data_IF_928852855707
#
_entry.id   IF_928852855707
#
_cell.length_a   1.000
_cell.length_b   1.000
_cell.length_c   1.000
_cell.angle_alpha   90.00
_cell.angle_beta   90.00
_cell.angle_gamma   90.00
#
_symmetry.space_group_name_H-M   'P 1'
#
loop_
_entity.id
_entity.type
_entity.pdbx_description
1 polymer ?
#
# COMPACT_ATOMS: atom_id res chain seq x y z
N UNK A 1 48.53 73.92 5.64
CA UNK A 1 46.82 73.21 5.29
C UNK A 1 47.15 71.74 4.32
N UNK A 2 46.54 70.83 5.33
CA UNK A 2 46.31 69.62 4.70
C UNK A 2 45.15 69.32 4.99
N UNK A 3 44.15 68.74 3.45
CA UNK A 3 42.81 68.88 3.53
C UNK A 3 42.71 67.18 3.69
N UNK A 4 42.28 66.29 4.54
CA UNK A 4 41.56 65.27 4.86
C UNK A 4 40.76 64.76 4.24
N UNK A 5 40.72 64.15 2.90
CA UNK A 5 39.11 63.45 2.25
C UNK A 5 38.91 62.29 3.26
N UNK A 6 38.20 62.54 4.15
CA UNK A 6 37.18 60.83 4.21
C UNK A 6 36.02 60.20 3.47
N UNK A 7 36.82 59.13 2.95
CA UNK A 7 35.87 58.57 2.41
C UNK A 7 34.83 57.51 3.29
N UNK A 8 33.84 58.13 3.07
CA UNK A 8 32.71 57.35 3.78
C UNK A 8 32.20 56.31 2.90
N UNK A 9 32.72 54.13 3.34
CA UNK A 9 32.26 53.40 2.61
C UNK A 9 31.24 52.95 3.16
N UNK A 10 29.90 52.59 2.09
CA UNK A 10 28.90 52.46 2.09
C UNK A 10 29.01 51.08 2.24
N UNK A 11 28.37 50.47 3.05
CA UNK A 11 28.60 48.51 3.34
C UNK A 11 26.81 48.43 3.03
N UNK A 12 27.03 48.06 1.98
CA UNK A 12 25.43 47.40 1.32
C UNK A 12 25.59 45.82 2.20
N UNK A 13 24.82 45.56 2.91
CA UNK A 13 24.36 44.77 3.97
C UNK A 13 23.28 44.15 2.68
N UNK A 14 23.63 43.07 1.69
CA UNK A 14 22.53 42.35 1.36
C UNK A 14 22.49 41.59 1.84
N UNK A 15 21.12 41.47 2.98
CA UNK A 15 20.30 40.48 2.97
C UNK A 15 19.73 39.74 2.24
N UNK A 16 20.69 38.39 2.26
CA UNK A 16 20.07 37.03 1.70
C UNK A 16 18.80 36.96 2.80
N UNK A 17 17.72 36.94 2.01
CA UNK A 17 16.18 36.34 2.47
C UNK A 17 16.34 34.91 2.17
N UNK A 18 16.96 33.97 3.08
CA UNK A 18 16.31 32.58 3.08
C UNK A 18 15.41 32.16 3.21
N UNK A 19 14.51 32.24 2.25
CA UNK A 19 12.91 31.30 2.04
C UNK A 19 13.05 30.33 3.15
N UNK A 20 12.82 30.09 4.12
CA UNK A 20 12.56 29.09 5.23
C UNK A 20 11.38 27.68 3.81
N UNK A 21 12.96 26.85 3.28
CA UNK A 21 11.90 26.43 2.58
C UNK A 21 11.12 25.24 3.80
N UNK A 22 9.46 25.01 3.50
CA UNK A 22 8.55 24.12 4.41
C UNK A 22 8.56 23.13 3.97
N UNK A 23 9.34 22.18 4.37
CA UNK A 23 8.73 20.51 3.69
C UNK A 23 7.42 20.39 3.96
N UNK A 24 6.66 19.49 2.56
CA UNK A 24 5.81 19.44 3.14
C UNK A 24 4.97 18.17 3.46
N UNK A 25 4.04 18.39 4.29
CA UNK A 25 3.40 17.47 5.18
C UNK A 25 3.45 15.87 4.07
N UNK A 26 4.09 15.26 4.49
CA UNK A 26 3.73 13.67 3.51
C UNK A 26 3.12 12.57 4.46
N UNK A 27 2.65 12.41 3.62
CA UNK A 27 1.08 11.33 4.47
C UNK A 27 1.72 10.10 3.56
N UNK A 28 2.23 8.44 3.80
CA UNK A 28 2.08 7.57 3.14
C UNK A 28 1.28 6.57 3.51
N UNK A 29 0.14 6.22 2.73
CA UNK A 29 -0.68 5.15 2.71
C UNK A 29 -0.94 4.17 1.93
N UNK A 30 -1.89 3.03 2.43
CA UNK A 30 -2.26 2.04 0.98
C UNK A 30 -3.31 3.34 1.06
N UNK A 31 -3.76 3.21 -0.63
CA UNK A 31 -5.21 3.89 -0.80
C UNK A 31 -5.52 3.04 -2.41
N UNK A 32 -6.77 3.48 -2.54
CA UNK A 32 -7.34 3.20 -4.51
C UNK A 32 -6.97 4.41 -5.52
N UNK A 33 -6.37 4.38 -5.67
CA UNK A 33 -5.76 5.29 -7.48
C UNK A 33 -6.38 4.88 -7.87
N UNK A 34 -7.66 6.16 -8.73
CA UNK A 34 -8.76 5.96 -10.12
C UNK A 34 -8.14 7.05 -11.01
N UNK A 35 -8.41 6.18 -12.23
CA UNK A 35 -7.95 6.71 -13.52
C UNK A 35 -9.02 7.27 -14.62
N UNK A 36 -8.70 8.15 -15.09
CA UNK A 36 -9.53 9.00 -16.01
C UNK A 36 -9.51 7.93 -17.52
N UNK A 37 -10.53 8.41 -18.10
CA UNK A 37 -11.07 7.55 -19.62
C UNK A 37 -9.27 7.78 -20.53
N UNK A 38 -8.21 8.49 -20.26
CA UNK A 38 -6.70 8.38 -20.71
C UNK A 38 -5.67 7.90 -19.89
N UNK A 39 -6.28 7.10 -19.23
CA UNK A 39 -5.34 6.32 -18.16
C UNK A 39 -4.40 7.19 -17.50
N UNK A 40 -5.16 8.63 -17.03
CA UNK A 40 -4.43 9.72 -15.92
C UNK A 40 -4.69 9.26 -14.35
N UNK A 41 -3.66 9.13 -13.38
CA UNK A 41 -4.48 8.66 -11.96
C UNK A 41 -5.59 10.32 -11.29
N UNK A 42 -6.20 10.49 -11.49
CA UNK A 42 -6.39 12.00 -10.93
C UNK A 42 -7.00 11.83 -9.43
N UNK A 43 -7.32 10.54 -8.86
CA UNK A 43 -7.93 10.70 -7.15
C UNK A 43 -7.20 9.64 -6.96
N UNK A 44 -7.01 9.91 -5.59
CA UNK A 44 -6.73 8.75 -4.37
C UNK A 44 -7.69 8.56 -3.38
N UNK A 45 -8.02 7.34 -2.87
CA UNK A 45 -9.42 7.70 -1.79
C UNK A 45 -8.77 6.33 -0.77
N UNK A 46 -8.27 7.00 0.21
CA UNK A 46 -7.77 6.10 1.14
C UNK A 46 -9.04 5.03 1.74
N UNK A 47 -8.72 4.78 2.60
CA UNK A 47 -9.10 3.40 3.22
C UNK A 47 -10.57 3.84 3.92
N UNK A 48 -10.26 5.24 4.72
CA UNK A 48 -11.37 5.86 5.28
C UNK A 48 -12.35 6.86 4.46
N UNK A 49 -12.11 6.28 3.39
CA UNK A 49 -13.48 7.17 2.40
C UNK A 49 -13.00 8.43 1.87
N UNK A 50 -12.17 9.23 2.17
CA UNK A 50 -11.03 10.37 2.12
C UNK A 50 -10.96 10.48 1.12
N UNK A 51 -11.24 11.35 -0.34
CA UNK A 51 -10.95 11.49 -1.63
C UNK A 51 -10.11 12.89 -1.96
N UNK A 52 -8.97 12.29 -2.47
CA UNK A 52 -7.86 13.55 -2.70
C UNK A 52 -8.09 13.53 -4.43
N UNK A 53 -8.39 14.92 -4.64
CA UNK A 53 -8.10 15.38 -6.01
C UNK A 53 -6.17 15.40 -6.24
N UNK A 54 -6.16 14.60 -7.34
CA UNK A 54 -4.34 15.10 -7.99
C UNK A 54 -4.12 15.91 -8.89
N UNK A 55 -3.28 16.63 -8.18
CA UNK A 55 -2.68 18.20 -9.05
C UNK A 55 -2.31 17.64 -10.40
N UNK A 56 -2.21 18.42 -11.35
CA UNK A 56 -1.65 17.80 -12.76
C UNK A 56 -0.18 17.23 -13.00
N UNK A 57 0.65 18.04 -12.10
CA UNK A 57 1.90 17.58 -11.92
C UNK A 57 2.18 15.86 -11.55
N UNK A 58 3.39 15.08 -11.78
CA UNK A 58 3.59 13.98 -11.01
C UNK A 58 2.15 12.90 -11.25
N UNK A 59 1.01 13.20 -11.86
CA UNK A 59 0.18 12.03 -11.56
C UNK A 59 0.18 10.96 -12.57
N UNK A 60 0.19 9.65 -12.19
CA UNK A 60 1.07 8.47 -12.61
C UNK A 60 0.15 8.67 -14.37
N UNK A 61 0.64 8.55 -15.53
CA UNK A 61 -0.16 7.84 -16.35
C UNK A 61 0.24 6.77 -17.03
N UNK A 62 -0.28 6.45 -18.40
CA UNK A 62 -0.17 5.64 -19.16
C UNK A 62 -0.50 3.89 -18.34
N UNK A 63 -1.72 4.50 -17.70
CA UNK A 63 -2.50 3.51 -17.36
C UNK A 63 -3.73 2.77 -17.28
N UNK A 64 -4.45 1.84 -17.35
CA UNK A 64 -5.79 1.27 -18.10
C UNK A 64 -6.86 2.25 -17.78
N UNK A 65 -7.67 2.99 -18.50
CA UNK A 65 -8.17 3.71 -18.47
C UNK A 65 -9.77 3.41 -17.53
N UNK A 66 -9.98 4.51 -16.99
CA UNK A 66 -11.41 3.77 -15.86
C UNK A 66 -11.37 2.90 -14.81
N UNK A 67 -10.12 2.75 -14.63
CA UNK A 67 -9.41 2.16 -13.66
C UNK A 67 -9.33 2.19 -12.34
N UNK A 68 -9.19 1.24 -11.43
CA UNK A 68 -8.72 1.57 -10.11
C UNK A 68 -7.78 0.57 -9.77
N UNK A 69 -6.57 0.79 -9.21
CA UNK A 69 -5.59 0.48 -8.58
C UNK A 69 -5.26 0.25 -7.29
N UNK A 70 -5.16 -0.76 -6.69
CA UNK A 70 -4.44 -0.23 -5.01
C UNK A 70 -2.78 -0.39 -5.19
N UNK A 71 -2.85 0.58 -4.65
CA UNK A 71 -1.47 1.24 -4.07
C UNK A 71 -1.27 1.53 -3.08
N UNK A 72 0.11 1.76 -2.93
CA UNK A 72 0.85 2.62 -2.02
C UNK A 72 1.23 4.10 -2.15
N UNK A 73 0.33 5.06 -1.76
CA UNK A 73 0.34 6.58 -2.08
C UNK A 73 1.30 7.31 -0.98
N UNK A 74 2.38 8.13 -1.89
CA UNK A 74 3.18 9.08 -0.68
C UNK A 74 2.31 10.46 -1.41
N UNK A 75 1.85 10.94 -0.96
CA UNK A 75 1.10 12.64 -1.21
C UNK A 75 1.55 13.71 0.09
N UNK A 76 1.15 15.14 -0.61
CA UNK A 76 1.04 16.06 0.28
C UNK A 76 -0.60 16.43 0.29
N UNK A 77 -1.60 16.56 1.36
CA UNK A 77 -2.28 17.51 0.92
C UNK A 77 -2.23 18.95 0.82
N UNK A 78 -2.75 19.39 0.50
CA UNK A 78 -2.70 21.14 0.02
C UNK A 78 -4.15 21.74 0.52
N UNK A 79 -5.29 21.29 0.59
CA UNK A 79 -6.06 21.37 1.22
C UNK A 79 -7.22 20.64 1.54
N UNK A 80 -8.41 20.68 1.63
CA UNK A 80 -9.41 19.84 2.17
C UNK A 80 -9.77 18.72 1.03
N UNK A 81 -9.72 19.11 -0.11
CA UNK A 81 -9.63 17.89 -1.04
C UNK A 81 -8.77 17.42 -2.40
N UNK A 82 -7.89 18.27 -2.45
CA UNK A 82 -6.42 18.24 -3.33
C UNK A 82 -5.52 18.04 -2.58
N UNK A 83 -4.46 17.01 -2.77
CA UNK A 83 -3.53 16.74 -2.68
C UNK A 83 -2.06 16.48 -4.31
N UNK A 84 -1.01 17.10 -3.63
CA UNK A 84 0.01 16.80 -4.82
C UNK A 84 0.55 15.49 -4.18
N UNK A 85 0.55 14.51 -5.41
CA UNK A 85 1.54 13.56 -5.91
C UNK A 85 2.90 13.10 -5.71
N UNK A 86 3.64 12.39 -4.81
CA UNK A 86 5.52 12.11 -4.94
C UNK A 86 5.56 10.82 -5.14
N UNK A 87 4.85 9.98 -5.18
CA UNK A 87 5.15 8.09 -5.24
C UNK A 87 3.92 7.61 -4.98
N UNK A 88 4.26 6.94 -6.08
CA UNK A 88 3.19 4.90 -5.89
C UNK A 88 3.93 4.12 -6.31
N UNK A 89 3.59 3.11 -5.30
CA UNK A 89 3.79 1.48 -5.65
C UNK A 89 3.13 0.53 -5.26
N UNK A 90 3.08 -0.18 -6.65
CA UNK A 90 1.93 -1.59 -6.93
C UNK A 90 1.85 -2.37 -5.27
N UNK A 91 0.66 -2.57 -5.19
CA UNK A 91 -0.29 -3.25 -4.39
C UNK A 91 -0.57 -4.74 -4.87
N UNK A 92 0.48 -5.31 -4.53
CA UNK A 92 -1.01 -7.16 -4.69
C UNK A 92 -2.32 -7.56 -4.42
N UNK A 93 -3.11 -7.11 -5.24
CA UNK A 93 -4.36 -7.12 -4.35
C UNK A 93 -5.09 -8.21 -5.63
N UNK A 94 -5.17 -9.20 -6.06
CA UNK A 94 -5.59 -9.92 -6.87
C UNK A 94 -7.25 -10.26 -5.66
N UNK A 95 -8.62 -10.93 -6.32
CA UNK A 95 -9.58 -11.58 -5.33
C UNK A 95 -8.83 -12.86 -4.85
N UNK A 96 -9.22 -13.33 -3.94
CA UNK A 96 -8.97 -14.83 -3.32
C UNK A 96 -9.40 -15.65 -4.33
N UNK A 97 -9.11 -16.54 -4.90
CA UNK A 97 -9.21 -17.69 -5.28
C UNK A 97 -10.13 -18.95 -4.56
N UNK A 98 -10.79 -19.81 -4.94
CA UNK A 98 -11.39 -20.67 -4.31
C UNK A 98 -10.22 -22.37 -4.34
N UNK A 99 -10.19 -22.61 -3.34
CA UNK A 99 -8.88 -23.66 -3.08
C UNK A 99 -9.65 -24.98 -3.72
N UNK A 100 -8.90 -25.42 -4.82
CA UNK A 100 -8.75 -26.21 -5.93
C UNK A 100 -8.22 -27.35 -5.21
N UNK A 101 -8.26 -28.63 -5.04
CA UNK A 101 -8.36 -30.02 -4.78
C UNK A 101 -7.14 -30.21 -5.18
N UNK A 102 -7.51 -30.12 -6.46
CA UNK A 102 -6.61 -30.53 -7.60
C UNK A 102 -5.35 -29.93 -8.05
N UNK A 103 -5.03 -28.61 -7.31
CA UNK A 103 -3.79 -27.64 -7.55
C UNK A 103 -2.98 -27.71 -6.41
N UNK A 104 -1.89 -27.87 -6.26
CA UNK A 104 -0.88 -27.87 -5.28
C UNK A 104 -0.81 -26.30 -4.72
N UNK A 105 -0.78 -26.04 -3.22
CA UNK A 105 -1.00 -24.77 -2.47
C UNK A 105 0.54 -24.62 -2.26
N UNK A 106 1.23 -23.88 -3.18
CA UNK A 106 2.45 -22.84 -3.11
C UNK A 106 2.35 -22.10 -1.48
N UNK A 107 2.87 -22.22 -0.61
CA UNK A 107 3.26 -21.52 0.62
C UNK A 107 4.62 -21.52 0.64
N UNK A 108 5.67 -20.81 0.18
CA UNK A 108 6.88 -20.43 0.28
C UNK A 108 6.91 -20.17 1.77
N UNK A 109 7.72 -19.14 2.45
CA UNK A 109 7.98 -18.64 3.31
C UNK A 109 8.54 -17.27 3.31
N UNK A 110 7.50 -16.69 4.27
CA UNK A 110 7.71 -14.70 4.27
C UNK A 110 8.07 -14.18 5.70
N UNK A 111 8.75 -12.83 6.20
CA UNK A 111 8.76 -12.47 6.80
C UNK A 111 7.37 -11.53 7.17
N UNK A 112 6.65 -11.03 7.90
CA UNK A 112 5.90 -10.77 8.19
C UNK A 112 6.16 -9.02 9.00
N UNK A 113 6.37 -7.60 7.89
CA UNK A 113 6.57 -6.71 8.83
C UNK A 113 5.28 -6.26 9.34
N UNK A 114 3.87 -6.20 8.57
CA UNK A 114 2.75 -5.58 9.91
C UNK A 114 1.45 -6.36 8.50
N UNK A 115 0.53 -6.24 9.52
CA UNK A 115 -0.23 -6.82 9.14
C UNK A 115 -1.91 -5.84 9.68
N UNK A 116 -2.82 -5.60 8.93
CA UNK A 116 -3.70 -4.78 9.78
C UNK A 116 -5.11 -4.81 8.84
N UNK A 117 -6.20 -4.18 9.23
CA UNK A 117 -7.23 -4.39 8.79
C UNK A 117 -7.37 -2.84 8.43
N UNK A 118 -7.93 -2.42 7.45
CA UNK A 118 -8.72 -0.81 7.42
C UNK A 118 -9.13 -0.65 6.25
N UNK A 119 -10.50 0.15 6.63
CA UNK A 119 -11.94 -0.18 5.21
C UNK A 119 -11.66 -1.85 4.99
N UNK A 120 -12.42 -1.32 3.17
CA UNK A 120 -12.79 -2.42 2.97
C UNK A 120 -11.20 -3.43 2.84
N UNK A 121 -10.56 -3.84 3.50
CA UNK A 121 -9.20 -4.02 3.25
C UNK A 121 -8.44 -5.13 3.93
N UNK A 122 -7.88 -6.30 4.38
CA UNK A 122 -7.23 -6.56 4.91
C UNK A 122 -5.56 -6.39 4.33
N UNK A 123 -4.64 -5.74 4.65
CA UNK A 123 -3.13 -5.24 4.69
C UNK A 123 -2.15 -5.80 4.91
N UNK A 124 -1.33 -5.87 4.46
CA UNK A 124 -0.06 -6.36 4.77
C UNK A 124 1.18 -5.83 3.82
N UNK A 125 2.55 -6.25 5.05
CA UNK A 125 3.69 -5.66 4.60
C UNK A 125 4.95 -6.99 4.75
N UNK A 126 4.80 -7.49 3.57
CA UNK A 126 5.90 -8.44 3.99
C UNK A 126 7.22 -8.29 3.00
N UNK A 127 8.28 -9.23 3.83
CA UNK A 127 9.51 -9.55 2.90
C UNK A 127 9.71 -10.47 2.78
N UNK A 128 10.24 -10.76 1.40
CA UNK A 128 10.65 -12.08 0.64
C UNK A 128 11.92 -12.11 -0.24
N UNK A 129 12.53 -13.40 0.66
CA UNK A 129 13.65 -13.63 -0.05
C UNK A 129 13.62 -13.90 -1.65
N UNK A 130 14.00 -12.86 -2.50
CA UNK A 130 14.25 -13.25 -3.61
C UNK A 130 15.92 -12.95 -4.80
N UNK A 131 15.68 -13.50 -5.62
CA UNK A 131 17.22 -13.24 -6.41
C UNK A 131 17.04 -12.80 -7.79
N UNK A 132 16.48 -14.47 -8.64
CA UNK A 132 16.59 -14.16 -10.04
C UNK A 132 14.97 -14.80 -10.52
N UNK A 133 14.43 -15.17 -10.04
CA UNK A 133 12.83 -15.40 -10.45
C UNK A 133 11.80 -14.18 -9.79
N UNK A 134 10.70 -13.91 -10.52
CA UNK A 134 9.65 -13.24 -10.60
C UNK A 134 8.54 -14.16 -9.48
N UNK A 135 8.24 -14.14 -8.25
CA UNK A 135 7.70 -14.99 -7.33
C UNK A 135 6.25 -14.42 -7.69
N UNK A 136 5.21 -15.56 -7.20
CA UNK A 136 4.03 -15.14 -7.54
C UNK A 136 3.24 -15.29 -6.15
N UNK A 137 2.50 -14.13 -5.99
CA UNK A 137 1.76 -14.03 -4.89
C UNK A 137 0.22 -13.77 -5.22
N UNK A 138 -0.39 -14.46 -3.86
CA UNK A 138 -1.90 -14.03 -4.27
C UNK A 138 -2.96 -14.92 -3.11
N UNK A 139 -3.80 -14.61 -2.87
CA UNK A 139 -4.59 -15.37 -1.82
C UNK A 139 -5.53 -16.24 -2.02
N UNK A 140 -5.81 -17.51 -1.54
CA UNK A 140 -6.61 -19.07 -1.55
C UNK A 140 -7.65 -18.48 -0.54
N UNK A 141 -9.04 -18.89 -0.91
CA UNK A 141 -10.51 -18.80 -0.56
C UNK A 141 -9.92 -20.37 0.56
N UNK A 142 -9.97 -20.64 1.69
CA UNK A 142 -10.02 -21.90 1.96
C UNK A 142 -11.61 -22.66 2.50
N UNK A 143 -12.74 -21.47 2.52
CA UNK A 143 -14.08 -21.43 2.63
C UNK A 143 -14.24 -20.56 3.96
N UNK A 144 -15.31 -20.45 4.17
CA UNK A 144 -16.50 -20.05 5.69
C UNK A 144 -17.45 -21.18 6.33
N UNK A 145 -16.76 -20.80 7.34
CA UNK A 145 -17.21 -22.08 8.08
C UNK A 145 -18.53 -21.20 9.52
N UNK A 146 -19.18 -22.17 9.88
CA UNK A 146 -20.15 -21.35 10.89
C UNK A 146 -19.76 -21.81 12.46
N UNK A 147 -19.92 -21.00 13.14
CA UNK A 147 -18.71 -21.02 14.49
C UNK A 147 -20.12 -21.51 15.38
N UNK A 148 -20.66 -22.07 16.84
CA UNK A 148 -20.87 -22.53 17.47
C UNK A 148 -21.34 -21.15 18.33
N UNK A 149 -20.96 -19.89 18.54
CA UNK A 149 -21.82 -18.51 18.71
C UNK A 149 -22.63 -17.88 17.79
N UNK A 150 -22.55 -18.30 16.87
CA UNK A 150 -23.81 -17.97 15.65
C UNK A 150 -22.97 -16.87 14.61
N UNK A 151 -21.34 -16.81 15.33
CA UNK A 151 -20.34 -15.83 14.02
C UNK A 151 -20.32 -17.05 12.73
N UNK A 152 -19.10 -16.24 11.45
CA UNK A 152 -19.08 -17.02 10.77
C UNK A 152 -17.24 -17.03 10.72
N UNK A 153 -16.54 -17.21 10.31
CA UNK A 153 -15.10 -17.65 10.04
C UNK A 153 -14.56 -17.59 8.65
N UNK A 154 -14.25 -16.85 8.07
CA UNK A 154 -13.60 -16.93 6.76
C UNK A 154 -12.23 -17.28 6.68
N UNK A 155 -11.67 -18.42 6.20
CA UNK A 155 -10.48 -19.16 6.01
C UNK A 155 -9.53 -18.84 4.70
N UNK A 156 -8.64 -17.93 4.89
CA UNK A 156 -7.61 -17.02 3.60
C UNK A 156 -6.29 -17.98 3.87
N UNK A 157 -6.06 -17.85 2.94
CA UNK A 157 -4.45 -18.73 3.09
C UNK A 157 -3.60 -17.92 1.73
N UNK A 158 -2.25 -17.31 2.06
CA UNK A 158 -1.56 -17.06 1.33
C UNK A 158 -1.02 -17.69 0.53
N UNK A 159 -0.93 -17.39 -0.61
CA UNK A 159 -0.52 -18.09 -2.09
C UNK A 159 1.01 -17.80 -2.18
N UNK A 160 1.69 -18.32 -1.78
CA UNK A 160 3.45 -18.03 -2.54
C UNK A 160 4.34 -18.75 -2.96
N UNK A 161 4.31 -18.63 -4.21
CA UNK A 161 5.60 -19.69 -5.43
C UNK A 161 6.53 -18.80 -5.68
N UNK A 162 7.95 -19.08 -5.16
CA UNK A 162 9.03 -18.44 -5.36
C UNK A 162 9.75 -19.11 -6.47
N UNK A 163 8.97 -20.15 -7.30
CA UNK A 163 9.19 -20.91 -8.95
C UNK A 163 10.31 -21.12 -8.84
N UNK A 164 10.92 -21.82 -7.26
CA UNK A 164 12.54 -22.34 -7.70
C UNK A 164 13.78 -21.07 -7.40
N UNK A 165 13.07 -19.99 -6.89
CA UNK A 165 14.04 -19.08 -7.01
C UNK A 165 15.08 -19.43 -5.63
N UNK A 166 16.42 -18.82 -5.46
CA UNK A 166 17.13 -18.96 -4.41
C UNK A 166 17.12 -17.71 -3.47
N UNK A 167 16.90 -18.04 -2.14
CA UNK A 167 17.54 -16.97 -1.31
C UNK A 167 18.54 -15.82 -1.30
N UNK A 168 18.16 -14.75 -2.02
CA UNK A 168 19.33 -14.07 -2.12
C UNK A 168 19.40 -12.97 -1.00
N UNK A 169 18.43 -11.68 -1.73
CA UNK A 169 17.85 -10.35 -0.33
C UNK A 169 16.63 -10.36 -0.80
N UNK A 170 16.49 -9.61 0.67
CA UNK A 170 15.18 -9.25 1.02
C UNK A 170 14.08 -7.87 0.12
N UNK A 171 13.35 -8.33 -0.21
CA UNK A 171 12.43 -7.65 -1.26
C UNK A 171 10.91 -7.47 -0.76
N UNK A 172 10.43 -6.01 -0.43
CA UNK A 172 9.56 -5.57 0.48
C UNK A 172 8.50 -5.45 -0.54
N UNK A 173 6.95 -6.68 -0.52
CA UNK A 173 6.05 -6.46 -0.50
C UNK A 173 4.99 -6.15 -0.26
N UNK A 174 4.10 -4.75 -0.83
CA UNK A 174 2.87 -4.96 -0.21
C UNK A 174 1.51 -5.18 -0.66
N UNK A 175 0.39 -6.19 0.34
CA UNK A 175 -0.43 -7.01 -0.36
C UNK A 175 -1.65 -6.17 0.31
N UNK A 176 -3.11 -6.32 -0.25
CA UNK A 176 -4.10 -6.48 0.68
C UNK A 176 -5.54 -7.25 -0.28
N UNK A 177 -6.19 -7.88 0.87
CA UNK A 177 -6.77 -8.87 0.65
C UNK A 177 -8.21 -7.92 0.25
N UNK A 178 -8.86 -7.74 -0.70
CA UNK A 178 -10.09 -7.26 -1.21
C UNK A 178 -11.46 -7.38 -0.19
N UNK A 179 -11.89 -7.25 0.99
CA UNK A 179 -12.93 -8.00 1.80
C UNK A 179 -13.97 -7.18 1.26
N UNK A 180 -14.03 -6.45 0.72
CA UNK A 180 -15.43 -5.70 0.19
C UNK A 180 -16.04 -7.06 -0.59
N UNK A 181 -15.18 -7.94 -1.26
CA UNK A 181 -15.64 -9.19 -1.99
C UNK A 181 -16.56 -10.29 -1.05
N UNK A 182 -16.61 -9.76 0.35
CA UNK A 182 -17.55 -10.84 1.17
C UNK A 182 -18.48 -10.01 1.85
N UNK A 183 -19.00 -8.48 1.34
CA UNK A 183 -19.94 -7.86 2.10
C UNK A 183 -21.11 -9.02 2.32
N UNK A 184 -21.60 -9.19 1.18
CA UNK A 184 -22.66 -10.29 0.89
C UNK A 184 -22.52 -12.05 1.50
N UNK A 185 -21.70 -12.29 2.25
CA UNK A 185 -21.02 -13.39 3.11
C UNK A 185 -20.75 -13.28 4.44
N UNK A 186 -20.79 -11.92 4.66
CA UNK A 186 -20.05 -12.13 6.02
C UNK A 186 -20.48 -10.85 7.05
N UNK A 187 -21.03 -11.07 8.33
CA UNK A 187 -21.64 -9.92 8.76
C UNK A 187 -20.59 -9.11 10.05
N UNK A 188 -20.63 -7.99 9.90
CA UNK A 188 -19.90 -7.50 11.11
C UNK A 188 -20.43 -8.62 12.89
N UNK A 189 -18.54 -8.77 13.22
CA UNK A 189 -18.36 -9.67 14.15
C UNK A 189 -17.72 -10.83 13.65
N UNK A 190 -17.70 -11.44 12.32
CA UNK A 190 -17.21 -12.65 12.25
C UNK A 190 -15.63 -12.64 11.99
N UNK A 191 -15.26 -13.48 11.76
CA UNK A 191 -13.68 -13.86 11.82
C UNK A 191 -13.42 -13.82 10.94
N UNK A 192 -12.02 -13.47 10.41
CA UNK A 192 -11.35 -13.98 8.95
C UNK A 192 -9.97 -14.33 9.77
N UNK A 193 -9.72 -15.61 9.64
CA UNK A 193 -8.39 -15.83 9.90
C UNK A 193 -7.62 -16.17 8.36
N UNK A 194 -6.14 -15.63 8.31
CA UNK A 194 -5.22 -15.53 7.28
C UNK A 194 -4.14 -16.63 8.14
N UNK A 195 -3.86 -17.79 7.05
CA UNK A 195 -3.03 -18.47 7.27
C UNK A 195 -1.57 -17.98 6.64
N UNK A 196 -0.45 -17.88 6.52
CA UNK A 196 0.86 -17.92 6.15
C UNK A 196 1.67 -18.54 6.56
N UNK A 197 2.73 -19.30 6.02
CA UNK A 197 4.17 -19.67 6.46
C UNK A 197 5.24 -18.76 6.47
N UNK A 198 5.98 -18.42 7.81
CA UNK A 198 7.21 -17.62 7.74
C UNK A 198 8.27 -18.19 7.93
N UNK A 199 9.17 -17.36 8.16
CA UNK A 199 10.93 -17.85 8.08
C UNK A 199 10.87 -17.85 9.78
N UNK A 200 9.95 -17.68 10.81
CA UNK A 200 9.85 -17.46 11.95
C UNK A 200 9.38 -18.60 12.96
N UNK A 201 8.03 -18.79 12.40
CA UNK A 201 6.97 -19.66 13.01
C UNK A 201 6.46 -20.95 12.26
N UNK A 202 6.85 -20.98 10.86
CA UNK A 202 6.76 -22.04 10.21
C UNK A 202 5.04 -21.58 9.58
N UNK A 203 3.85 -22.11 9.44
CA UNK A 203 2.64 -21.97 9.31
C UNK A 203 1.90 -21.43 10.26
N UNK A 204 1.87 -20.31 10.17
CA UNK A 204 1.14 -19.36 11.00
C UNK A 204 0.12 -18.58 10.85
N UNK A 205 -1.32 -18.31 11.97
CA UNK A 205 -2.15 -17.53 11.63
C UNK A 205 -2.49 -16.49 12.22
N UNK A 206 -3.07 -15.59 11.62
CA UNK A 206 -3.75 -14.05 12.09
C UNK A 206 -4.88 -13.93 11.85
N UNK A 207 -6.16 -13.69 13.15
CA UNK A 207 -7.44 -13.46 13.23
C UNK A 207 -7.40 -11.50 13.40
N UNK A 208 -8.52 -11.80 12.54
CA UNK A 208 -9.06 -10.12 12.34
C UNK A 208 -10.54 -10.67 12.76
N UNK A 209 -10.84 -9.32 12.94
CA UNK A 209 -12.80 -9.26 12.81
C UNK A 209 -12.99 -8.13 12.08
N UNK A 210 -14.10 -8.79 11.17
CA UNK A 210 -14.82 -8.33 10.20
C UNK A 210 -15.63 -7.13 10.17
#
# INVERSE_FOLDING_TARGET
MKTICFFLSAVLFSACGKEDYVYPNLITEMACLKTDGNGVGTQIVTDQGIVWHLLKDNRPDSLTADSTYRVVSRFAPLNESEAQAYAFWKVVAPLPKPEKKSETIHTDPVSIQSMWQSGDYLNMVLHVKVKDQEHELSFIENGITANTDGTQTLMLTLFHNRKGDIEGFDQKFYLSVPLWHYQDKLNKGDRIVFQLNTYQEGMASRTFIY
#
